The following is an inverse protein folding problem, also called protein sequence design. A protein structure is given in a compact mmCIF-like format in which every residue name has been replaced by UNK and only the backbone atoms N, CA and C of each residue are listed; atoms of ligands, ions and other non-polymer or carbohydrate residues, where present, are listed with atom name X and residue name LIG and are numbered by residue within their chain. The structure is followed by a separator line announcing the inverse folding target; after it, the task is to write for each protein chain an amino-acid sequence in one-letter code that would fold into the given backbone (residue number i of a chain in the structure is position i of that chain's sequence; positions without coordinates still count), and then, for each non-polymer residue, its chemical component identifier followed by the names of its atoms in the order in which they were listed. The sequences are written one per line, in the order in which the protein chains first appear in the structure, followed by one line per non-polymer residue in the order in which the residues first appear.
data_IF_302040077090
#
_entry.id   IF_302040077090
#
_cell.length_a   1.000
_cell.length_b   1.000
_cell.length_c   1.000
_cell.angle_alpha   90.00
_cell.angle_beta   90.00
_cell.angle_gamma   90.00
#
_symmetry.space_group_name_H-M   'P 1'
#
loop_
_entity.id
_entity.type
_entity.pdbx_description
1 polymer ?
#
# COMPACT_ATOMS: atom_id res chain seq x y z
N UNK A 1 -15.35 -2.21 0.07
CA UNK A 1 -14.36 -2.24 -0.55
C UNK A 1 -12.80 -2.00 0.21
N UNK A 2 -11.70 -3.13 -0.47
CA UNK A 2 -10.30 -2.78 -0.16
C UNK A 2 -9.94 -1.64 -0.50
N UNK A 3 -8.78 -1.17 0.06
CA UNK A 3 -7.49 -0.45 -0.49
C UNK A 3 -6.44 -0.89 -0.08
N UNK A 4 -5.32 -0.55 -1.07
CA UNK A 4 -3.75 -1.15 -0.55
C UNK A 4 -2.97 0.51 -0.84
N UNK A 5 -1.56 0.47 -0.41
CA UNK A 5 -1.23 1.05 -0.79
C UNK A 5 0.30 0.58 -2.02
N UNK A 6 0.04 1.68 -3.18
CA UNK A 6 1.37 1.06 -3.91
C UNK A 6 2.73 2.26 -4.20
N UNK A 7 3.50 1.50 -4.48
CA UNK A 7 4.71 2.34 -4.72
C UNK A 7 5.81 2.06 -5.86
N UNK A 8 6.41 3.41 -6.68
CA UNK A 8 7.28 2.58 -7.78
C UNK A 8 8.72 2.70 -7.11
N UNK A 9 9.41 1.74 -6.87
CA UNK A 9 10.77 2.22 -6.71
C UNK A 9 11.43 1.22 -7.75
N UNK A 10 12.31 2.15 -8.31
CA UNK A 10 13.58 1.77 -9.22
C UNK A 10 12.89 1.03 -10.34
N UNK A 11 11.76 1.73 -10.56
CA UNK A 11 11.08 1.47 -12.05
C UNK A 11 10.25 -0.18 -11.65
N UNK A 12 10.20 -0.39 -10.42
CA UNK A 12 9.38 -1.38 -9.77
C UNK A 12 8.33 -1.25 -9.41
N UNK A 13 6.66 -1.44 -9.25
CA UNK A 13 5.26 -1.56 -8.52
C UNK A 13 6.02 -2.20 -6.86
N UNK A 14 5.94 -2.10 -6.01
CA UNK A 14 5.79 -2.76 -4.93
C UNK A 14 4.33 -2.00 -3.89
N UNK A 15 3.90 -3.14 -3.38
CA UNK A 15 2.62 -3.09 -2.33
C UNK A 15 3.07 -2.69 -0.96
N UNK A 16 2.50 -2.04 0.04
CA UNK A 16 2.72 -1.74 1.26
C UNK A 16 2.28 -3.22 1.82
N UNK A 17 3.32 -3.57 2.76
CA UNK A 17 3.21 -4.76 3.32
C UNK A 17 2.62 -4.73 4.43
N UNK A 18 2.72 -3.96 5.42
CA UNK A 18 2.22 -3.47 7.09
C UNK A 18 3.59 -3.51 7.51
N UNK A 19 3.61 -2.86 8.64
CA UNK A 19 4.99 -3.15 9.49
C UNK A 19 6.38 -2.21 8.82
N UNK A 20 6.02 -1.62 7.87
CA UNK A 20 6.76 -0.72 7.52
C UNK A 20 7.41 -1.09 6.50
N UNK A 21 7.14 -2.65 5.72
CA UNK A 21 7.58 -2.89 5.07
C UNK A 21 6.95 -3.39 3.57
N UNK A 22 7.69 -3.39 2.72
CA UNK A 22 7.14 -2.86 1.38
C UNK A 22 7.09 -4.40 0.38
N UNK A 23 6.45 -5.07 -0.29
CA UNK A 23 6.82 -6.10 -1.04
C UNK A 23 6.41 -5.64 -3.01
N UNK A 24 7.13 -6.82 -3.47
CA UNK A 24 6.90 -6.90 -5.26
C UNK A 24 5.67 -7.88 -5.35
N UNK A 25 5.41 -8.72 -4.36
CA UNK A 25 3.79 -9.49 -4.73
C UNK A 25 2.68 -9.47 -4.36
N UNK A 26 2.06 -8.72 -5.44
CA UNK A 26 0.51 -8.30 -4.83
C UNK A 26 0.05 -8.91 -4.20
N UNK A 27 -0.16 -10.21 -4.21
CA UNK A 27 -1.13 -11.13 -3.13
C UNK A 27 -0.65 -10.73 -1.64
N UNK A 28 0.19 -10.82 -1.71
CA UNK A 28 0.98 -10.34 -0.04
C UNK A 28 0.74 -8.26 0.70
N UNK A 29 0.03 -8.20 -0.37
CA UNK A 29 -0.41 -6.45 -0.33
C UNK A 29 -0.92 -6.55 1.33
N UNK A 30 -0.94 -5.34 2.07
CA UNK A 30 -1.71 -5.08 3.18
C UNK A 30 -3.12 -4.32 2.26
N UNK A 31 -4.14 -5.18 2.86
CA UNK A 31 -5.60 -4.63 2.81
C UNK A 31 -6.29 -3.93 4.01
N UNK A 32 -6.51 -2.46 3.36
CA UNK A 32 -7.12 -1.89 4.18
C UNK A 32 -8.84 -2.22 4.23
N UNK A 33 -9.61 -1.93 4.75
CA UNK A 33 -11.16 -1.63 5.32
C UNK A 33 -11.57 -0.71 4.29
N UNK A 34 -10.84 0.21 4.72
CA UNK A 34 -11.56 1.90 4.18
C UNK A 34 -10.31 2.13 3.52
N UNK A 35 -10.85 3.33 2.58
CA UNK A 35 -9.60 4.77 2.51
C UNK A 35 -8.78 5.17 3.42
N UNK A 36 -9.54 5.87 4.60
CA UNK A 36 -9.39 6.49 5.54
C UNK A 36 -8.33 5.65 6.43
N UNK A 37 -7.98 4.63 6.50
CA UNK A 37 -7.39 3.72 7.48
C UNK A 37 -6.07 3.91 6.00
N UNK A 38 -6.14 3.51 4.89
CA UNK A 38 -5.15 3.16 3.93
C UNK A 38 -4.58 4.73 3.85
N UNK A 39 -5.13 5.70 4.02
CA UNK A 39 -4.64 6.98 4.07
C UNK A 39 -3.35 7.71 5.36
N UNK A 40 -4.13 7.12 6.42
CA UNK A 40 -3.48 7.10 7.52
C UNK A 40 -1.85 6.54 7.47
N UNK A 41 -2.06 5.36 6.92
CA UNK A 41 -0.43 4.63 6.34
C UNK A 41 0.33 5.58 5.71
N UNK A 42 -0.35 5.76 4.28
CA UNK A 42 0.48 7.02 3.18
C UNK A 42 1.32 7.78 3.70
N UNK A 43 0.18 8.82 5.12
CA UNK A 43 1.09 9.94 5.06
C UNK A 43 2.36 9.21 5.92
N UNK A 44 2.34 8.26 6.40
CA UNK A 44 3.90 7.74 7.52
C UNK A 44 4.77 7.02 6.10
N UNK A 45 4.67 6.12 5.34
CA UNK A 45 5.15 5.68 4.44
C UNK A 45 5.18 6.33 3.16
N UNK A 46 4.30 7.29 2.95
CA UNK A 46 4.39 7.60 1.37
C UNK A 46 3.55 6.38 0.45
N UNK A 47 3.80 7.05 -0.61
CA UNK A 47 3.29 5.91 -2.15
C UNK A 47 1.92 6.38 -2.18
N UNK A 48 1.21 5.42 -2.96
CA UNK A 48 -0.44 5.66 -3.56
C UNK A 48 -1.59 4.90 -3.22
N UNK A 49 -2.34 5.42 -2.51
CA UNK A 49 -3.21 4.54 -2.14
C UNK A 49 -4.21 4.36 -3.40
N UNK A 50 -4.94 3.06 -3.56
CA UNK A 50 -5.85 2.65 -4.60
C UNK A 50 -6.96 1.46 -4.25
N UNK A 51 -8.26 2.40 -4.61
CA UNK A 51 -9.40 1.48 -4.02
C UNK A 51 -9.86 0.24 -4.63
N UNK A 52 -10.09 -0.68 -4.36
CA UNK A 52 -10.24 -2.42 -4.94
C UNK A 52 -11.89 -1.88 -5.29
#
# INVERSE_FOLDING_TARGET
MASYIRKIICNKEVYFKGSGQWTDKFSERKQYNTEADAKEAHYEYSGVVVNE
#
